data_IF_520991950394
#
_entry.id   IF_520991950394
#
_cell.length_a   1.000
_cell.length_b   1.000
_cell.length_c   1.000
_cell.angle_alpha   90.00
_cell.angle_beta   90.00
_cell.angle_gamma   90.00
#
_symmetry.space_group_name_H-M   'P 1'
#
loop_
_entity.id
_entity.type
_entity.pdbx_description
1 polymer ?
#
# COMPACT_ATOMS: atom_id res chain seq x y z
N UNK A 1 9.09 -12.76 -10.80
CA UNK A 1 8.71 -13.79 -11.25
C UNK A 1 10.25 -14.71 -11.13
N UNK A 2 11.04 -14.31 -11.47
CA UNK A 2 12.39 -15.33 -11.16
C UNK A 2 12.55 -15.86 -10.04
N UNK A 3 12.19 -14.97 -8.59
CA UNK A 3 12.85 -15.08 -7.22
C UNK A 3 11.59 -16.19 -7.26
N UNK A 4 10.21 -16.18 -7.76
CA UNK A 4 9.31 -17.03 -7.12
C UNK A 4 9.14 -18.03 -8.01
N UNK A 5 9.61 -18.35 -9.31
CA UNK A 5 9.95 -19.91 -10.08
C UNK A 5 11.24 -20.08 -9.03
N UNK A 6 12.14 -19.59 -8.86
CA UNK A 6 13.67 -20.09 -8.80
C UNK A 6 13.27 -20.61 -7.15
N UNK A 7 12.44 -19.86 -6.30
CA UNK A 7 12.23 -20.78 -4.62
C UNK A 7 10.81 -21.80 -4.67
N UNK A 8 10.67 -22.45 -6.26
CA UNK A 8 9.67 -23.50 -5.92
C UNK A 8 7.80 -23.20 -6.01
N UNK A 9 7.87 -21.75 -5.67
CA UNK A 9 6.47 -21.29 -5.53
C UNK A 9 6.17 -20.08 -6.49
N UNK A 10 6.17 -20.52 -7.84
CA UNK A 10 5.45 -19.25 -8.79
C UNK A 10 4.27 -19.04 -8.14
N UNK A 11 3.96 -18.06 -8.67
CA UNK A 11 2.55 -17.37 -8.68
C UNK A 11 1.40 -17.62 -9.72
N UNK A 12 0.32 -18.33 -9.46
CA UNK A 12 -0.76 -18.92 -10.22
C UNK A 12 -1.30 -18.09 -11.10
N UNK A 13 -1.31 -16.82 -10.74
CA UNK A 13 -2.14 -15.69 -11.24
C UNK A 13 -1.09 -14.26 -10.84
N UNK A 14 -1.10 -13.06 -12.10
CA UNK A 14 -0.64 -12.37 -11.91
C UNK A 14 -1.52 -11.15 -12.03
N UNK A 15 -2.08 -10.31 -11.60
CA UNK A 15 -3.12 -9.47 -11.65
C UNK A 15 -2.79 -7.65 -11.61
N UNK A 16 -3.13 -7.00 -12.84
CA UNK A 16 -2.14 -5.54 -12.31
C UNK A 16 -3.36 -4.80 -13.27
N UNK A 17 -3.76 -3.80 -12.75
CA UNK A 17 -4.15 -2.94 -12.92
C UNK A 17 -3.49 -1.14 -12.75
N UNK A 18 -4.41 -0.41 -13.44
CA UNK A 18 -3.50 0.59 -14.38
C UNK A 18 -4.57 1.99 -15.02
N UNK A 19 -4.82 2.62 -14.70
CA UNK A 19 -5.41 4.13 -15.28
C UNK A 19 -4.85 4.45 -16.76
N UNK A 20 -3.49 4.61 -17.21
CA UNK A 20 -3.40 4.49 -17.80
C UNK A 20 -3.00 2.96 -18.73
N UNK A 21 -4.00 3.28 -20.50
CA UNK A 21 -3.75 1.99 -20.65
C UNK A 21 -2.07 1.81 -21.37
N UNK A 22 -1.48 2.35 -21.76
CA UNK A 22 -0.60 2.36 -22.56
C UNK A 22 0.67 1.61 -21.63
N UNK A 23 0.61 2.41 -20.14
CA UNK A 23 1.83 1.89 -19.33
C UNK A 23 0.99 0.66 -18.65
N UNK A 24 0.01 -0.07 -18.58
CA UNK A 24 -0.73 -1.17 -18.49
C UNK A 24 -0.31 -2.01 -19.38
N UNK A 25 -0.24 -1.91 -20.98
CA UNK A 25 -0.17 -2.88 -22.07
C UNK A 25 1.61 -3.07 -21.58
N UNK A 26 2.25 -1.94 -21.43
CA UNK A 26 3.55 -2.10 -21.82
C UNK A 26 4.33 -3.02 -20.60
N UNK A 27 3.51 -2.92 -19.43
CA UNK A 27 3.79 -3.74 -18.04
C UNK A 27 3.61 -5.25 -18.16
N UNK A 28 2.15 -5.20 -18.86
CA UNK A 28 1.45 -6.39 -19.31
C UNK A 28 3.17 -7.20 -20.83
N UNK A 29 3.33 -6.50 -21.34
CA UNK A 29 4.53 -7.30 -22.65
C UNK A 29 5.73 -7.62 -21.69
N UNK A 30 5.96 -7.09 -20.35
CA UNK A 30 6.88 -7.12 -19.93
C UNK A 30 6.88 -8.38 -18.89
N UNK A 31 6.09 -8.81 -18.15
CA UNK A 31 5.02 -10.02 -17.90
C UNK A 31 5.07 -11.13 -18.04
N UNK A 32 4.56 -11.12 -19.65
CA UNK A 32 4.55 -12.07 -20.34
C UNK A 32 5.61 -12.49 -20.87
N UNK A 33 6.30 -11.63 -21.39
CA UNK A 33 7.89 -12.12 -21.77
C UNK A 33 8.71 -12.55 -21.02
N UNK A 34 8.63 -12.43 -19.46
CA UNK A 34 8.62 -13.57 -18.53
C UNK A 34 8.21 -14.76 -17.99
N UNK A 35 7.23 -15.18 -18.89
CA UNK A 35 6.42 -16.09 -18.76
C UNK A 35 5.07 -16.45 -17.79
N UNK A 36 4.69 -14.78 -17.32
CA UNK A 36 3.78 -14.60 -15.89
C UNK A 36 2.55 -14.77 -16.69
N UNK A 37 1.81 -15.42 -15.50
CA UNK A 37 0.44 -15.54 -15.81
C UNK A 37 -0.46 -14.64 -15.60
N UNK A 38 -0.25 -13.93 -16.69
CA UNK A 38 -1.36 -11.82 -16.48
C UNK A 38 -2.24 -11.66 -16.64
N UNK A 39 -2.90 -11.19 -15.77
CA UNK A 39 -4.44 -10.31 -16.22
C UNK A 39 -4.21 -9.45 -16.33
N UNK A 40 -5.12 -8.38 -16.75
CA UNK A 40 -4.92 -7.04 -16.90
C UNK A 40 -6.25 -6.34 -16.42
N UNK A 41 -6.77 -5.06 -15.48
CA UNK A 41 -7.79 -4.81 -15.68
C UNK A 41 -7.47 -2.87 -15.80
N UNK A 42 -7.97 -2.48 -16.63
CA UNK A 42 -7.81 -1.11 -17.27
C UNK A 42 -8.79 0.16 -16.26
N UNK A 43 -8.63 1.10 -15.49
CA UNK A 43 -9.05 1.24 -14.61
C UNK A 43 -8.48 2.30 -13.18
N UNK A 44 -9.41 2.93 -12.70
CA UNK A 44 -8.89 3.29 -11.27
C UNK A 44 -9.02 2.26 -10.00
N UNK A 45 -7.62 2.31 -9.08
CA UNK A 45 -7.82 0.78 -8.55
C UNK A 45 -8.99 0.61 -7.77
N UNK A 46 -9.66 2.21 -6.82
CA UNK A 46 -10.96 1.77 -6.24
C UNK A 46 -12.02 0.94 -7.25
N UNK A 47 -11.95 1.21 -8.77
CA UNK A 47 -12.87 0.13 -9.48
C UNK A 47 -12.25 -1.30 -9.88
N UNK A 48 -11.33 -1.17 -10.05
CA UNK A 48 -10.56 -2.88 -11.02
C UNK A 48 -10.40 -3.25 -9.61
N UNK A 49 -10.21 -2.74 -8.53
CA UNK A 49 -9.70 -3.79 -7.52
C UNK A 49 -11.32 -4.77 -6.40
N UNK A 50 -12.36 -4.28 -6.77
CA UNK A 50 -13.96 -4.49 -6.87
C UNK A 50 -14.18 -5.82 -7.85
N UNK A 51 -13.55 -5.88 -8.66
CA UNK A 51 -13.66 -6.98 -9.96
C UNK A 51 -12.63 -7.34 -9.59
N UNK A 52 -11.33 -7.43 -9.30
CA UNK A 52 -10.70 -8.15 -8.83
C UNK A 52 -11.13 -9.17 -7.85
N UNK A 53 -11.11 -8.62 -6.63
CA UNK A 53 -10.89 -9.47 -5.52
C UNK A 53 -12.71 -10.30 -5.72
N UNK A 54 -13.32 -9.45 -6.57
CA UNK A 54 -14.82 -10.62 -7.05
C UNK A 54 -14.73 -12.02 -7.59
N UNK A 55 -13.15 -11.82 -8.21
CA UNK A 55 -13.11 -12.88 -9.00
C UNK A 55 -12.43 -13.48 -8.65
N UNK A 56 -11.54 -13.85 -7.37
CA UNK A 56 -10.73 -14.45 -6.41
C UNK A 56 -11.40 -15.17 -5.55
N UNK A 57 -11.08 -16.98 -5.32
CA UNK A 57 -11.07 -17.74 -4.08
C UNK A 57 -10.58 -16.40 -2.88
N UNK A 58 -11.41 -16.32 -2.26
CA UNK A 58 -11.20 -16.04 -0.91
C UNK A 58 -10.28 -16.72 0.32
N UNK A 59 -9.90 -17.84 0.04
CA UNK A 59 -9.02 -18.78 0.69
C UNK A 59 -7.95 -19.34 0.21
N UNK A 60 -7.59 -18.33 -1.11
CA UNK A 60 -6.27 -18.46 -1.79
C UNK A 60 -5.66 -17.76 -0.88
N UNK A 61 -3.83 -18.05 -1.24
CA UNK A 61 -2.62 -17.12 -0.70
C UNK A 61 -2.43 -15.77 -1.40
N UNK A 62 -3.31 -14.68 -0.91
CA UNK A 62 -3.00 -13.06 -2.05
C UNK A 62 -2.08 -12.26 -1.52
N UNK A 63 -1.00 -11.52 -2.49
CA UNK A 63 -0.06 -10.61 -2.48
C UNK A 63 -0.43 -9.55 -3.06
N UNK A 64 -0.75 -8.21 -2.21
CA UNK A 64 -0.89 -7.18 -2.86
C UNK A 64 0.28 -5.94 -2.74
N UNK A 65 0.70 -5.45 -4.17
CA UNK A 65 1.17 -4.49 -3.91
C UNK A 65 0.88 -3.07 -4.18
N UNK A 66 0.76 -2.12 -3.49
CA UNK A 66 -0.16 -1.15 -3.72
C UNK A 66 1.28 0.26 -3.80
N UNK A 67 1.14 0.72 -4.93
CA UNK A 67 1.89 2.07 -5.34
C UNK A 67 0.76 3.14 -5.72
N UNK A 68 0.74 4.21 -4.78
CA UNK A 68 0.01 5.31 -5.11
C UNK A 68 0.81 5.93 -5.88
N UNK A 69 0.84 6.84 -6.65
CA UNK A 69 1.50 8.25 -7.21
C UNK A 69 1.53 9.04 -6.25
N UNK A 70 0.31 9.33 -5.39
CA UNK A 70 0.18 10.39 -3.76
C UNK A 70 -0.85 9.55 -3.07
N UNK A 71 -1.03 10.38 -1.52
CA UNK A 71 -1.98 9.81 -0.43
C UNK A 71 -3.31 10.16 -1.57
N UNK A 72 -3.80 10.87 -1.99
CA UNK A 72 -4.85 10.44 -2.44
C UNK A 72 -5.70 9.35 -3.23
N UNK A 73 -4.82 9.13 -4.33
CA UNK A 73 -4.50 7.93 -4.82
C UNK A 73 -4.97 6.64 -3.87
N UNK A 74 -4.37 6.65 -2.44
CA UNK A 74 -4.15 5.43 -1.72
C UNK A 74 -5.53 5.70 -1.32
N UNK A 75 -6.73 5.64 -1.71
CA UNK A 75 -8.09 5.55 -1.18
C UNK A 75 -8.01 4.23 -0.03
N UNK A 76 -8.75 4.27 1.35
CA UNK A 76 -8.92 3.40 2.00
C UNK A 76 -9.80 2.41 1.41
N UNK A 77 -10.62 2.30 1.17
CA UNK A 77 -11.68 1.53 0.29
C UNK A 77 -10.99 0.66 -0.06
N UNK A 78 -9.33 0.68 -1.14
CA UNK A 78 -8.92 -0.40 -1.46
C UNK A 78 -8.63 -1.60 -0.80
N UNK A 79 -7.93 -0.82 0.61
CA UNK A 79 -8.05 -1.40 1.76
C UNK A 79 -8.55 -2.42 2.20
N UNK A 80 -9.76 -1.76 2.50
CA UNK A 80 -11.42 -2.21 2.51
C UNK A 80 -11.41 -3.79 1.94
N UNK A 81 -11.33 -2.94 0.62
CA UNK A 81 -11.69 -4.19 -0.27
C UNK A 81 -10.80 -5.58 -0.20
N UNK A 82 -9.72 -5.71 -0.18
CA UNK A 82 -8.67 -6.33 -0.18
C UNK A 82 -8.88 -6.78 0.99
N UNK A 83 -9.15 -6.08 2.42
CA UNK A 83 -9.10 -6.82 3.34
C UNK A 83 -10.49 -8.02 3.55
N UNK A 84 -11.33 -8.03 2.53
CA UNK A 84 -12.60 -8.95 2.62
C UNK A 84 -11.94 -10.66 2.20
N UNK A 85 -10.44 -10.60 0.94
CA UNK A 85 -9.92 -11.84 1.63
C UNK A 85 -9.50 -12.18 2.60
N UNK A 86 -9.71 -13.87 2.77
CA UNK A 86 -9.49 -14.86 3.94
C UNK A 86 -7.72 -14.81 4.33
N UNK A 87 -6.95 -14.61 3.32
CA UNK A 87 -5.74 -14.63 3.83
C UNK A 87 -4.96 -13.85 2.35
N UNK A 88 -4.58 -12.46 2.87
CA UNK A 88 -3.80 -11.56 2.37
C UNK A 88 -2.91 -11.14 2.59
N UNK A 89 -1.79 -10.62 1.91
CA UNK A 89 -0.74 -9.67 2.65
C UNK A 89 -0.75 -8.33 1.98
N UNK A 90 -0.18 -7.14 2.24
CA UNK A 90 -0.72 -6.14 1.25
C UNK A 90 0.80 -5.16 1.90
N UNK A 91 1.53 -5.44 0.90
CA UNK A 91 2.62 -4.40 0.63
C UNK A 91 2.39 -2.95 0.33
N UNK A 92 1.73 -1.81 1.41
CA UNK A 92 2.06 -0.43 0.62
C UNK A 92 2.87 0.36 0.80
N UNK A 93 2.97 1.38 -0.28
CA UNK A 93 4.07 2.38 -0.27
C UNK A 93 3.27 3.47 0.17
N UNK A 94 3.93 4.17 0.81
CA UNK A 94 3.94 5.52 1.55
C UNK A 94 4.60 6.45 0.78
N UNK A 95 4.35 7.08 0.16
CA UNK A 95 5.29 8.46 -0.52
C UNK A 95 5.63 9.77 0.64
N UNK A 96 6.68 9.45 0.83
CA UNK A 96 7.33 10.30 2.15
C UNK A 96 7.74 11.96 2.23
N UNK A 97 8.07 12.24 0.68
CA UNK A 97 8.18 13.58 -0.13
C UNK A 97 6.84 14.12 -0.26
N UNK A 98 5.61 13.41 -0.31
CA UNK A 98 3.94 13.43 -0.49
C UNK A 98 3.67 14.38 0.72
N UNK A 99 3.85 13.80 1.75
CA UNK A 99 3.69 13.85 3.31
C UNK A 99 4.47 14.64 3.42
N UNK A 100 5.61 15.17 3.16
CA UNK A 100 6.44 16.51 3.72
C UNK A 100 6.57 18.12 2.87
N UNK A 101 6.16 16.91 1.59
CA UNK A 101 5.46 18.80 0.82
C UNK A 101 4.03 18.78 0.90
N UNK A 102 3.27 18.06 0.46
CA UNK A 102 1.71 18.45 0.71
C UNK A 102 1.05 18.21 2.19
N UNK A 103 1.89 17.74 3.77
CA UNK A 103 1.24 17.41 4.69
C UNK A 103 0.46 18.52 4.98
N UNK A 104 1.02 19.64 5.02
CA UNK A 104 0.75 20.83 5.33
C UNK A 104 -1.14 21.59 4.94
N UNK A 105 -0.68 20.81 3.23
CA UNK A 105 -2.47 21.06 2.66
C UNK A 105 -2.98 19.83 2.60
N UNK A 106 -2.80 18.61 3.04
CA UNK A 106 -3.46 17.49 3.49
C UNK A 106 -4.13 17.38 4.74
N UNK A 107 -3.81 18.39 5.68
CA UNK A 107 -3.96 18.75 6.90
C UNK A 107 -4.86 20.20 6.92
N UNK A 108 -5.71 20.42 5.99
CA UNK A 108 -6.16 21.71 5.65
C UNK A 108 -7.75 21.29 6.26
N UNK A 109 -8.54 22.65 6.84
CA UNK A 109 -10.10 22.40 6.93
C UNK A 109 -11.06 22.53 5.84
N UNK A 110 -10.54 22.61 4.17
CA UNK A 110 -10.74 22.46 3.44
C UNK A 110 -11.74 21.49 3.56
N UNK A 111 -13.32 21.61 2.66
CA UNK A 111 -14.35 20.54 2.33
C UNK A 111 -13.72 19.18 1.75
N UNK A 112 -12.75 19.39 0.78
CA UNK A 112 -12.04 18.22 -0.17
C UNK A 112 -10.56 17.73 -0.04
N UNK A 113 -10.49 17.69 1.68
CA UNK A 113 -8.58 16.91 1.79
C UNK A 113 -8.50 15.84 1.43
N UNK A 114 -7.42 15.45 0.42
CA UNK A 114 -7.02 14.35 0.12
C UNK A 114 -7.18 12.73 1.04
N UNK A 115 -6.77 13.96 2.58
CA UNK A 115 -6.88 12.64 3.61
C UNK A 115 -8.42 12.41 3.81
N UNK A 116 -9.65 12.68 3.15
CA UNK A 116 -10.86 12.28 3.71
C UNK A 116 -10.89 10.70 2.74
N UNK A 117 -10.24 10.70 1.15
CA UNK A 117 -10.28 9.24 0.92
C UNK A 117 -9.22 8.35 1.75
N UNK A 118 -7.97 8.73 2.24
CA UNK A 118 -6.52 8.39 2.90
C UNK A 118 -7.40 7.98 4.17
N UNK A 119 -7.82 8.16 5.13
CA UNK A 119 -8.25 8.41 6.16
C UNK A 119 -9.96 9.40 6.26
N UNK A 120 -10.45 8.22 6.22
CA UNK A 120 -12.06 8.74 6.38
C UNK A 120 -12.75 9.06 7.85
N UNK A 121 -12.94 9.91 7.92
CA UNK A 121 -13.42 10.60 9.17
C UNK A 121 -11.75 11.11 10.22
N UNK A 122 -11.03 11.40 9.04
CA UNK A 122 -9.34 12.10 10.09
C UNK A 122 -9.86 13.32 10.93
N UNK A 123 -10.76 14.30 10.60
CA UNK A 123 -10.76 15.43 11.04
C UNK A 123 -11.05 15.45 12.84
N UNK A 124 -11.74 14.53 13.40
CA UNK A 124 -12.04 13.90 14.56
C UNK A 124 -10.77 13.71 15.00
N UNK A 125 -9.82 12.69 14.41
CA UNK A 125 -9.11 11.86 15.09
C UNK A 125 -7.35 12.90 15.10
N UNK A 126 -7.46 13.97 14.38
CA UNK A 126 -6.08 14.68 14.07
C UNK A 126 -6.24 16.04 14.61
N UNK A 127 -5.33 16.74 15.53
CA UNK A 127 -5.41 17.97 16.27
C UNK A 127 -4.52 18.63 15.37
N UNK A 128 -5.36 19.32 14.64
CA UNK A 128 -4.83 20.68 13.21
C UNK A 128 -4.13 21.49 14.13
N UNK A 129 -4.31 21.60 15.13
CA UNK A 129 -3.89 23.10 16.06
C UNK A 129 -2.27 22.34 16.67
N UNK A 130 -1.67 21.07 16.10
CA UNK A 130 0.08 20.79 16.50
C UNK A 130 0.40 21.45 15.32
N UNK A 131 2.09 21.47 15.57
CA UNK A 131 3.36 21.30 14.95
C UNK A 131 3.11 19.96 14.00
N UNK A 132 3.45 20.42 12.45
CA UNK A 132 3.52 19.37 11.01
C UNK A 132 4.45 18.43 11.75
N UNK A 133 5.02 17.98 12.67
CA UNK A 133 5.83 16.81 13.32
C UNK A 133 4.91 15.78 13.68
N UNK A 134 3.61 16.56 15.01
CA UNK A 134 3.38 15.36 15.66
C UNK A 134 2.04 15.38 14.42
N UNK A 135 1.33 16.28 13.84
CA UNK A 135 0.00 15.92 12.66
C UNK A 135 0.46 14.87 11.93
N UNK A 136 1.93 14.66 11.44
CA UNK A 136 2.62 13.65 10.73
C UNK A 136 2.56 12.22 11.38
N UNK A 137 2.85 11.93 12.54
CA UNK A 137 2.73 10.93 13.61
C UNK A 137 1.48 10.80 13.50
N UNK A 138 0.10 11.79 13.87
CA UNK A 138 -1.15 11.35 13.79
C UNK A 138 -1.81 10.96 12.91
N UNK A 139 -1.39 11.47 11.73
CA UNK A 139 -1.66 11.01 10.72
C UNK A 139 -1.74 9.22 10.31
N UNK A 140 -0.02 8.57 10.52
CA UNK A 140 0.33 7.82 10.45
C UNK A 140 -0.23 6.32 11.38
N UNK A 141 -0.45 6.65 12.66
CA UNK A 141 -1.20 6.23 13.81
C UNK A 141 -2.81 6.06 13.27
N UNK A 142 -3.24 7.29 12.89
CA UNK A 142 -4.69 7.00 12.66
C UNK A 142 -5.02 5.82 11.73
N UNK A 143 -4.01 5.59 10.45
CA UNK A 143 -4.27 5.65 9.16
C UNK A 143 -3.75 3.76 9.48
N UNK A 144 -3.02 3.53 10.14
CA UNK A 144 -2.94 2.29 11.04
C UNK A 144 -4.23 1.67 12.02
N UNK A 145 -4.31 2.18 12.72
CA UNK A 145 -6.06 2.20 13.62
C UNK A 145 -6.67 1.95 12.23
N UNK A 146 -7.22 2.25 11.15
CA UNK A 146 -8.03 2.09 10.37
C UNK A 146 -7.94 0.56 9.99
N UNK A 147 -7.08 0.37 9.27
CA UNK A 147 -6.27 -0.80 8.85
C UNK A 147 -6.26 -2.03 9.69
N UNK A 148 -6.38 -1.66 11.20
CA UNK A 148 -6.63 -2.77 11.96
C UNK A 148 -8.03 -2.94 12.71
N UNK A 149 -8.86 -2.01 12.16
CA UNK A 149 -10.69 -1.96 12.11
C UNK A 149 -10.61 -2.87 10.93
N UNK A 150 -10.10 -3.65 9.81
CA UNK A 150 -10.68 -4.09 8.49
C UNK A 150 -10.12 -5.59 9.12
N UNK A 151 -9.18 -6.00 10.49
CA UNK A 151 -8.78 -6.92 10.62
C UNK A 151 -7.31 -7.59 10.23
N UNK A 152 -6.95 -6.77 9.75
CA UNK A 152 -5.62 -6.92 8.93
C UNK A 152 -4.48 -5.64 9.78
N UNK A 153 -3.14 -6.00 9.99
CA UNK A 153 -2.65 -5.58 11.24
C UNK A 153 -1.24 -5.05 10.16
N UNK A 154 -0.63 -3.94 10.69
CA UNK A 154 0.27 -3.65 9.98
C UNK A 154 1.51 -4.08 11.18
N UNK A 155 2.64 -4.10 10.13
CA UNK A 155 4.44 -3.86 10.60
C UNK A 155 4.63 -2.71 11.33
N UNK A 156 5.24 -3.31 13.01
CA UNK A 156 5.75 -2.43 13.46
C UNK A 156 7.01 -1.52 12.26
N UNK A 157 7.51 -2.17 12.06
CA UNK A 157 8.79 -2.23 11.07
C UNK A 157 8.56 -1.18 9.65
N UNK A 158 9.12 -0.48 9.59
CA UNK A 158 8.74 0.63 8.17
C UNK A 158 9.84 0.71 7.60
N UNK A 159 9.87 -0.03 6.24
CA UNK A 159 11.65 0.01 5.29
C UNK A 159 11.40 1.24 4.93
N UNK A 160 12.32 2.19 4.91
CA UNK A 160 12.70 3.42 4.47
C UNK A 160 13.51 2.93 3.00
N UNK A 161 12.77 3.19 2.36
CA UNK A 161 13.60 3.25 0.41
C UNK A 161 14.30 4.62 0.31
N UNK A 162 15.20 4.84 -0.15
CA UNK A 162 16.77 6.34 -0.55
C UNK A 162 16.88 5.35 -1.72
N UNK A 163 16.75 6.99 -2.66
CA UNK A 163 17.66 7.18 -4.22
C UNK A 163 18.78 6.93 -3.75
N UNK A 164 19.45 7.30 -5.28
CA UNK A 164 21.02 7.17 -5.12
C UNK A 164 21.86 8.26 -4.68
N UNK A 165 21.11 9.56 -3.95
CA UNK A 165 22.11 10.55 -3.89
C UNK A 165 21.30 10.57 -1.90
N UNK A 166 20.77 9.35 -1.46
CA UNK A 166 20.41 9.00 -0.27
C UNK A 166 19.40 10.44 -0.27
N UNK A 167 18.37 10.02 -0.90
CA UNK A 167 17.09 10.67 -0.65
C UNK A 167 15.85 10.06 -0.49
N UNK A 168 15.18 10.00 0.85
CA UNK A 168 14.24 9.40 1.46
C UNK A 168 13.07 9.56 0.77
N UNK A 169 13.16 8.66 -0.73
CA UNK A 169 11.83 8.48 -1.71
C UNK A 169 10.45 7.83 -0.87
N UNK A 170 10.71 6.85 0.15
CA UNK A 170 9.28 6.02 0.05
C UNK A 170 9.21 5.34 1.75
N UNK A 171 8.23 4.66 2.73
CA UNK A 171 7.90 3.85 3.05
C UNK A 171 7.38 2.79 2.97
N UNK A 172 8.04 1.74 2.73
CA UNK A 172 6.60 0.47 2.52
C UNK A 172 6.64 0.01 3.91
N UNK A 173 5.66 -0.56 3.63
CA UNK A 173 4.93 -1.18 4.78
C UNK A 173 3.84 -1.95 4.41
N UNK A 174 4.20 -2.90 5.26
CA UNK A 174 3.54 -4.67 5.45
C UNK A 174 1.88 -4.55 5.90
N UNK A 175 1.29 -4.75 5.75
CA UNK A 175 0.06 -5.08 6.47
C UNK A 175 -0.64 -6.83 6.25
N UNK A 176 -0.55 -7.73 7.06
CA UNK A 176 -0.67 -9.06 7.00
C UNK A 176 -1.87 -9.22 8.07
N UNK A 177 -2.95 -10.02 7.74
CA UNK A 177 -3.98 -11.15 8.34
C UNK A 177 -3.09 -11.93 9.33
N UNK A 178 -1.86 -12.36 9.27
CA UNK A 178 -1.23 -13.36 9.70
C UNK A 178 0.35 -13.15 10.25
N UNK A 179 0.48 -13.35 11.58
CA UNK A 179 1.58 -13.19 12.30
C UNK A 179 2.72 -13.71 11.52
N UNK A 180 2.43 -15.01 10.62
CA UNK A 180 3.75 -15.29 10.26
C UNK A 180 4.92 -14.19 9.07
N UNK A 181 3.54 -13.50 8.29
CA UNK A 181 4.12 -12.17 7.42
C UNK A 181 4.70 -10.98 7.79
N UNK A 182 4.10 -10.94 8.89
CA UNK A 182 4.95 -9.89 9.85
C UNK A 182 6.26 -10.43 10.32
N UNK A 183 5.92 -11.39 10.82
CA UNK A 183 7.50 -12.18 11.13
C UNK A 183 8.91 -12.35 10.10
N UNK A 184 7.97 -12.32 8.75
CA UNK A 184 8.61 -12.47 7.51
C UNK A 184 9.22 -10.87 6.99
N UNK A 185 8.47 -10.06 7.34
CA UNK A 185 8.96 -8.82 6.76
C UNK A 185 10.13 -7.87 8.25
N UNK A 186 9.85 -8.34 9.40
CA UNK A 186 10.46 -8.29 10.11
C UNK A 186 11.90 -8.75 9.69
N UNK A 187 12.30 -10.07 9.48
CA UNK A 187 13.35 -10.24 8.78
C UNK A 187 13.88 -9.84 7.82
N UNK A 188 12.85 -9.55 6.77
CA UNK A 188 13.61 -8.83 5.74
C UNK A 188 13.96 -7.42 5.66
N UNK A 189 13.81 -6.16 6.21
CA UNK A 189 14.01 -5.40 6.65
C UNK A 189 15.42 -4.76 7.89
N UNK A 190 15.22 -6.20 8.63
CA UNK A 190 16.66 -6.12 9.59
C UNK A 190 17.75 -6.34 9.03
N UNK A 191 18.07 -4.88 8.47
CA UNK A 191 19.24 -5.04 7.75
C UNK A 191 20.59 -3.77 8.69
N UNK A 192 19.86 -3.80 9.91
CA UNK A 192 20.30 -2.25 10.95
C UNK A 192 19.77 -0.80 10.57
N UNK A 193 18.49 -0.79 9.91
CA UNK A 193 18.22 0.33 9.63
C UNK A 193 17.23 0.71 10.39
N UNK A 194 17.21 1.61 11.92
CA UNK A 194 16.16 2.37 11.70
C UNK A 194 14.81 2.66 12.49
N UNK A 195 14.42 2.69 13.48
CA UNK A 195 12.71 2.90 14.02
C UNK A 195 12.29 3.87 13.43
N UNK A 196 11.18 4.07 13.10
CA UNK A 196 10.37 4.99 13.58
C UNK A 196 10.32 6.18 14.57
N UNK A 197 10.81 6.72 14.25
CA UNK A 197 11.49 8.24 15.19
C UNK A 197 13.04 7.43 15.68
#
# INVERSE_FOLDING_TARGET
MEKSVAGGAPFSQVLIGDLDKERLAAAEQRLRTLGAPVKIYQGSATETIKTIVNSLNAYALHFAFLDPYNLETLDFNIIETLSALKRIDMLVHISKMDLQRNGAKYISKEEHSSLDSFIPGWRQRIDVARGNQVQREQVFECWKDLIESTGVYSSSDVRLITGSKNQHLYWLLLAAKNDLALKFWKTAVDTGQGSLF
#
